data_IF_571859266761
#
_entry.id   IF_571859266761
#
_cell.length_a   1.000
_cell.length_b   1.000
_cell.length_c   1.000
_cell.angle_alpha   90.00
_cell.angle_beta   90.00
_cell.angle_gamma   90.00
#
_symmetry.space_group_name_H-M   'P 1'
#
loop_
_entity.id
_entity.type
_entity.pdbx_description
1 polymer ?
#
# COMPACT_ATOMS: atom_id res chain seq x y z
N UNK A 1 -23.88 13.24 10.11
CA UNK A 1 -23.43 11.84 10.42
C UNK A 1 -23.46 11.63 11.35
N UNK A 2 -24.34 11.01 12.03
CA UNK A 2 -24.15 10.16 13.57
C UNK A 2 -22.90 9.34 13.92
N UNK A 3 -22.52 9.43 14.68
CA UNK A 3 -21.35 9.05 15.51
C UNK A 3 -21.37 7.18 15.00
N UNK A 4 -21.85 6.55 15.32
CA UNK A 4 -22.64 5.07 14.70
C UNK A 4 -22.44 5.32 13.26
N UNK A 5 -22.77 5.85 12.50
CA UNK A 5 -22.67 5.60 10.52
C UNK A 5 -21.22 5.86 10.59
N UNK A 6 -19.95 6.71 11.24
CA UNK A 6 -18.63 6.91 11.19
C UNK A 6 -18.16 5.71 11.26
N UNK A 7 -18.64 5.36 12.81
CA UNK A 7 -17.88 4.22 13.35
C UNK A 7 -18.19 2.97 12.34
N UNK A 8 -18.65 2.85 11.47
CA UNK A 8 -19.26 1.75 10.85
C UNK A 8 -18.44 1.33 8.95
N UNK A 9 -19.26 3.41 8.66
CA UNK A 9 -18.58 3.41 7.43
C UNK A 9 -16.89 3.66 6.93
N UNK A 10 -16.15 4.16 8.40
CA UNK A 10 -14.58 4.11 8.37
C UNK A 10 -14.21 3.10 8.67
N UNK A 11 -13.65 1.80 9.27
CA UNK A 11 -13.52 0.60 9.09
C UNK A 11 -14.12 -0.21 7.87
N UNK A 12 -15.40 -0.12 7.10
CA UNK A 12 -15.44 -0.90 5.92
C UNK A 12 -14.97 -0.21 4.56
N UNK A 13 -14.66 1.11 4.71
CA UNK A 13 -13.47 1.95 3.78
C UNK A 13 -12.79 1.82 3.80
N UNK A 14 -11.61 1.37 4.85
CA UNK A 14 -10.13 1.17 5.21
C UNK A 14 -9.84 -0.01 4.67
N UNK A 15 -10.80 -1.19 5.73
CA UNK A 15 -11.27 -2.38 4.68
C UNK A 15 -11.22 -2.86 3.16
N UNK A 16 -11.81 -2.09 2.67
CA UNK A 16 -12.05 -1.97 1.02
C UNK A 16 -10.47 -1.63 0.61
N UNK A 17 -10.02 -0.20 0.75
CA UNK A 17 -8.88 0.14 0.56
C UNK A 17 -7.86 -0.74 0.71
N UNK A 18 -7.36 -1.34 1.79
CA UNK A 18 -6.64 -2.16 1.95
C UNK A 18 -6.68 -3.37 1.28
N UNK A 19 -8.14 -3.53 0.71
CA UNK A 19 -8.34 -5.01 -0.22
C UNK A 19 -7.81 -5.22 -1.69
N UNK A 20 -8.19 -3.34 -1.95
CA UNK A 20 -8.04 -3.44 -3.55
C UNK A 20 -6.38 -3.02 -3.56
N UNK A 21 -5.66 -2.48 -2.64
CA UNK A 21 -4.39 -2.07 -2.38
C UNK A 21 -3.79 -3.65 -2.46
N UNK A 22 -4.13 -4.40 -2.15
CA UNK A 22 -3.20 -6.07 -1.81
C UNK A 22 -3.98 -6.27 -3.05
N UNK A 23 -4.73 -6.70 -3.58
CA UNK A 23 -4.87 -7.32 -4.82
C UNK A 23 -4.41 -6.61 -5.99
N UNK A 24 -4.10 -5.08 -6.18
CA UNK A 24 -3.65 -4.79 -7.57
C UNK A 24 -1.85 -5.34 -7.41
N UNK A 25 -1.25 -5.23 -5.72
CA UNK A 25 0.06 -5.28 -5.15
C UNK A 25 0.36 -6.89 -5.58
N UNK A 26 -0.18 -7.89 -5.12
CA UNK A 26 -0.26 -9.20 -5.84
C UNK A 26 -0.56 -9.54 -6.97
N UNK A 27 -0.99 -8.42 -8.02
CA UNK A 27 -1.20 -8.85 -9.62
C UNK A 27 -0.03 -8.25 -10.27
N UNK A 28 0.73 -7.05 -9.81
CA UNK A 28 1.79 -6.56 -10.47
C UNK A 28 3.14 -7.61 -9.76
N UNK A 29 3.15 -8.25 -8.30
CA UNK A 29 4.35 -9.06 -8.55
C UNK A 29 4.09 -10.91 -9.07
N UNK A 30 3.09 -10.91 -9.32
CA UNK A 30 2.43 -11.98 -10.46
C UNK A 30 2.93 -11.79 -11.76
N UNK A 31 2.58 -10.36 -12.62
CA UNK A 31 2.89 -10.03 -13.49
C UNK A 31 4.55 -10.14 -13.58
N UNK A 32 5.27 -9.80 -12.78
CA UNK A 32 6.61 -9.35 -12.92
C UNK A 32 7.15 -10.32 -12.50
N UNK A 33 7.29 -10.92 -11.46
CA UNK A 33 7.60 -12.72 -11.52
C UNK A 33 7.50 -13.41 -12.68
N UNK A 34 6.41 -14.06 -13.37
CA UNK A 34 6.08 -14.94 -14.38
C UNK A 34 6.45 -14.50 -15.52
N UNK A 35 6.29 -12.90 -15.75
CA UNK A 35 6.23 -12.52 -17.30
C UNK A 35 7.44 -11.20 -17.80
N UNK A 36 8.14 -11.18 -16.93
CA UNK A 36 8.95 -10.44 -17.16
C UNK A 36 10.99 -10.90 -16.87
N UNK A 37 11.76 -10.99 -17.39
CA UNK A 37 13.06 -11.56 -17.21
C UNK A 37 13.89 -11.15 -15.68
N UNK A 38 13.09 -10.00 -14.83
CA UNK A 38 13.48 -9.76 -14.22
C UNK A 38 13.03 -10.76 -12.92
N UNK A 39 12.30 -11.81 -13.14
CA UNK A 39 11.37 -12.62 -12.13
C UNK A 39 11.98 -12.31 -10.50
N UNK A 40 11.56 -13.42 -9.61
CA UNK A 40 11.73 -12.91 -8.02
C UNK A 40 12.62 -11.57 -7.88
N UNK A 41 13.95 -11.09 -8.79
CA UNK A 41 14.62 -10.10 -8.34
C UNK A 41 14.08 -9.01 -8.24
N UNK A 42 13.15 -9.18 -9.88
CA UNK A 42 12.00 -7.60 -9.79
C UNK A 42 10.94 -7.42 -8.86
N UNK A 43 10.54 -8.71 -7.99
CA UNK A 43 9.40 -8.52 -6.89
C UNK A 43 10.09 -8.20 -5.32
N UNK A 44 11.81 -8.47 -5.39
CA UNK A 44 12.47 -8.40 -3.61
C UNK A 44 12.25 -6.79 -4.55
N UNK A 45 13.10 -6.32 -5.13
CA UNK A 45 13.36 -4.69 -5.51
C UNK A 45 12.03 -3.95 -5.30
N UNK A 46 11.24 -3.97 -5.77
CA UNK A 46 9.71 -3.67 -5.09
C UNK A 46 9.20 -3.64 -3.67
N UNK A 47 9.56 -4.94 -3.18
CA UNK A 47 9.37 -5.03 -1.73
C UNK A 47 10.37 -4.34 -0.92
N UNK A 48 11.65 -4.13 -1.26
CA UNK A 48 12.47 -3.25 -0.74
C UNK A 48 12.09 -2.09 -1.19
N UNK A 49 11.71 -1.49 -1.78
CA UNK A 49 11.70 -0.22 -2.04
C UNK A 49 10.20 0.36 -1.30
N UNK A 50 9.12 -0.52 -1.19
CA UNK A 50 8.04 -0.18 -0.38
C UNK A 50 8.15 -0.22 0.98
N UNK A 51 9.23 -1.14 1.35
CA UNK A 51 9.82 -1.26 2.44
C UNK A 51 10.08 0.35 3.06
N UNK A 52 11.48 0.59 2.48
CA UNK A 52 11.28 2.07 2.83
C UNK A 52 11.10 3.62 2.52
N UNK A 53 10.31 3.34 1.12
CA UNK A 53 9.55 4.24 1.10
C UNK A 53 8.68 4.85 1.48
N UNK A 54 7.88 3.41 2.27
CA UNK A 54 6.54 3.69 2.78
C UNK A 54 7.29 4.82 4.37
N UNK A 55 7.78 3.80 5.42
CA UNK A 55 8.13 4.75 6.49
C UNK A 55 8.69 6.65 5.99
N UNK A 56 9.68 6.48 4.65
CA UNK A 56 9.78 7.90 4.72
C UNK A 56 9.28 8.49 3.82
N UNK A 57 8.10 8.40 2.98
CA UNK A 57 7.00 8.94 2.80
C UNK A 57 6.34 9.57 4.17
N UNK A 58 5.70 8.74 4.87
CA UNK A 58 5.37 9.14 5.90
C UNK A 58 6.01 10.44 7.15
N UNK A 59 7.31 9.74 7.35
CA UNK A 59 8.10 11.24 7.48
C UNK A 59 8.05 12.63 7.46
N UNK A 60 8.18 12.32 5.95
CA UNK A 60 8.13 13.66 5.15
C UNK A 60 6.73 14.32 5.16
N UNK A 61 5.51 13.60 5.04
CA UNK A 61 4.39 14.21 5.53
C UNK A 61 4.35 14.73 6.77
N UNK A 62 4.46 13.48 7.95
CA UNK A 62 5.18 14.28 9.36
C UNK A 62 5.44 15.80 9.00
N UNK A 63 6.73 15.52 9.17
CA UNK A 63 7.62 16.83 9.06
C UNK A 63 6.66 18.15 8.12
N UNK A 64 5.83 17.57 7.41
CA UNK A 64 5.24 19.11 6.95
C UNK A 64 4.19 19.62 7.24
N UNK A 65 3.23 18.56 8.10
CA UNK A 65 1.94 18.77 8.79
C UNK A 65 2.45 19.14 9.86
N UNK A 66 3.68 18.80 10.56
CA UNK A 66 3.74 19.58 11.98
C UNK A 66 5.51 20.18 11.93
N UNK A 67 5.33 21.51 11.78
CA UNK A 67 6.84 22.14 11.57
C UNK A 67 7.74 22.32 12.92
#
# INVERSE_FOLDING_TARGET
MNKVTLALVVPLASFAMIAVFAITLGFIFYQIHHHTSLGSIGVIAIGIALLILTPLVAFLLEKKTFP
#
